data_IF_252145844864
#
_entry.id   IF_252145844864
#
_cell.length_a   1.000
_cell.length_b   1.000
_cell.length_c   1.000
_cell.angle_alpha   90.00
_cell.angle_beta   90.00
_cell.angle_gamma   90.00
#
_symmetry.space_group_name_H-M   'P 1'
#
loop_
_entity.id
_entity.type
_entity.pdbx_description
1 polymer ?
#
# COMPACT_ATOMS: atom_id res chain seq x y z
N UNK A 1 -3.35 67.17 -12.79
CA UNK A 1 -2.89 65.99 -13.94
C UNK A 1 -1.16 65.55 -13.35
N UNK A 2 -1.50 64.77 -13.05
CA UNK A 2 -0.32 63.63 -12.89
C UNK A 2 -0.45 61.99 -13.43
N UNK A 3 -0.18 61.95 -14.47
CA UNK A 3 0.12 60.51 -15.37
C UNK A 3 0.44 59.72 -14.26
N UNK A 4 -0.59 58.34 -14.30
CA UNK A 4 -0.34 57.29 -13.81
C UNK A 4 0.09 56.29 -15.11
N UNK A 5 0.96 55.86 -15.07
CA UNK A 5 1.70 54.98 -16.16
C UNK A 5 0.86 53.66 -15.21
N UNK A 6 0.62 52.60 -15.94
CA UNK A 6 0.49 51.10 -15.22
C UNK A 6 1.53 50.31 -15.68
N UNK A 7 2.51 50.03 -14.80
CA UNK A 7 3.51 49.13 -15.27
C UNK A 7 2.88 47.57 -15.43
N UNK A 8 3.66 46.65 -16.51
CA UNK A 8 3.12 45.45 -16.50
C UNK A 8 3.64 44.42 -15.45
N UNK A 9 2.64 43.32 -15.02
CA UNK A 9 2.41 42.75 -14.25
C UNK A 9 3.91 41.81 -14.72
N UNK A 10 4.97 41.02 -14.09
CA UNK A 10 5.73 40.16 -13.81
C UNK A 10 5.29 38.57 -14.88
N UNK A 11 5.49 38.39 -16.01
CA UNK A 11 5.24 37.25 -16.80
C UNK A 11 6.10 35.59 -15.84
N UNK A 12 5.39 35.31 -15.55
CA UNK A 12 5.65 34.25 -14.91
C UNK A 12 6.01 33.33 -15.99
N UNK A 13 7.62 33.02 -16.01
CA UNK A 13 8.58 32.60 -16.63
C UNK A 13 8.33 30.59 -16.03
N UNK A 14 7.13 29.87 -16.28
CA UNK A 14 7.29 28.52 -15.98
C UNK A 14 8.53 27.89 -17.26
N UNK A 15 9.92 27.62 -15.82
CA UNK A 15 11.18 26.96 -16.06
C UNK A 15 10.39 25.34 -16.91
N UNK A 16 10.58 24.75 -17.62
CA UNK A 16 10.52 23.25 -17.79
C UNK A 16 11.50 22.43 -16.77
N UNK A 17 10.58 21.91 -16.39
CA UNK A 17 11.04 21.12 -15.06
C UNK A 17 11.58 19.84 -15.64
N UNK A 18 13.06 20.03 -16.32
CA UNK A 18 13.62 18.78 -16.84
C UNK A 18 13.41 17.41 -15.84
N UNK A 19 12.84 16.72 -16.57
CA UNK A 19 12.56 15.58 -16.29
C UNK A 19 14.19 14.08 -16.32
N UNK A 20 14.61 15.11 -15.22
CA UNK A 20 16.08 14.16 -14.26
C UNK A 20 15.40 12.33 -14.25
N UNK A 21 15.52 11.33 -15.05
CA UNK A 21 15.83 10.42 -14.90
C UNK A 21 16.67 10.10 -13.60
N UNK A 22 16.29 9.56 -12.34
CA UNK A 22 16.47 9.59 -11.06
C UNK A 22 16.61 8.06 -11.65
N UNK A 23 17.32 7.63 -12.28
CA UNK A 23 17.98 5.96 -11.93
C UNK A 23 17.80 5.15 -10.74
N UNK A 24 15.97 4.42 -10.05
CA UNK A 24 16.30 4.00 -9.27
C UNK A 24 17.21 3.44 -8.67
N UNK A 25 17.72 3.39 -7.07
CA UNK A 25 19.48 2.82 -6.59
C UNK A 25 18.59 1.31 -6.84
N UNK A 26 17.51 0.82 -7.09
CA UNK A 26 17.87 -0.56 -7.58
C UNK A 26 18.13 -0.96 -8.88
N UNK A 27 17.63 -0.29 -10.18
CA UNK A 27 18.39 -0.07 -11.40
C UNK A 27 19.73 -0.56 -11.44
N UNK A 28 20.41 0.46 -10.49
CA UNK A 28 22.00 0.83 -10.34
C UNK A 28 22.68 -0.92 -9.91
N UNK A 29 21.70 -1.38 -8.56
CA UNK A 29 22.52 -2.44 -8.08
C UNK A 29 21.96 -3.82 -9.33
N UNK A 30 20.98 -3.57 -9.84
CA UNK A 30 20.56 -5.15 -11.03
C UNK A 30 21.48 -4.63 -11.71
N UNK A 31 22.37 -4.12 -12.37
CA UNK A 31 23.30 -3.71 -13.31
C UNK A 31 24.31 -4.45 -12.67
N UNK A 32 25.02 -4.51 -11.48
CA UNK A 32 26.70 -5.56 -11.33
C UNK A 32 26.01 -6.59 -10.83
N UNK A 33 24.99 -7.34 -10.89
CA UNK A 33 24.43 -8.67 -10.30
C UNK A 33 24.37 -9.60 -12.30
N UNK A 34 24.08 -9.14 -12.87
CA UNK A 34 24.50 -9.83 -14.45
C UNK A 34 25.11 -10.12 -14.96
N UNK A 35 26.54 -10.11 -14.48
CA UNK A 35 27.78 -10.25 -15.06
C UNK A 35 28.52 -11.66 -14.57
N UNK A 36 27.83 -12.58 -14.76
CA UNK A 36 28.27 -13.53 -14.34
C UNK A 36 27.42 -14.78 -14.55
N UNK A 37 26.68 -15.30 -15.49
CA UNK A 37 26.79 -16.57 -16.49
C UNK A 37 26.50 -17.43 -17.82
N UNK A 38 27.59 -17.13 -18.12
CA UNK A 38 26.98 -17.39 -19.41
C UNK A 38 27.55 -18.96 -20.08
N UNK A 39 26.56 -19.75 -20.65
CA UNK A 39 27.11 -20.94 -21.23
C UNK A 39 26.32 -22.60 -20.71
N UNK A 40 25.68 -22.48 -22.26
CA UNK A 40 24.94 -24.04 -22.30
C UNK A 40 23.54 -24.11 -23.33
N UNK A 41 23.90 -24.21 -24.64
CA UNK A 41 22.55 -24.45 -25.27
C UNK A 41 22.30 -26.14 -24.87
N UNK A 42 21.11 -26.66 -25.20
CA UNK A 42 20.84 -27.60 -26.08
C UNK A 42 19.45 -27.87 -26.24
N UNK A 43 18.53 -27.96 -27.61
CA UNK A 43 17.37 -28.24 -27.80
C UNK A 43 17.25 -30.29 -27.90
N UNK A 44 15.85 -30.80 -27.95
CA UNK A 44 15.51 -31.40 -29.23
C UNK A 44 14.00 -32.25 -28.59
N UNK A 45 12.72 -31.46 -29.47
CA UNK A 45 12.37 -32.24 -30.31
C UNK A 45 11.72 -33.57 -30.33
N UNK A 46 9.99 -33.20 -30.81
CA UNK A 46 9.49 -34.30 -31.17
C UNK A 46 8.46 -35.28 -30.11
N UNK A 47 7.30 -35.50 -30.42
CA UNK A 47 6.17 -35.72 -31.44
C UNK A 47 5.47 -36.41 -30.90
N UNK A 48 3.92 -36.34 -31.34
CA UNK A 48 3.01 -37.48 -31.78
C UNK A 48 2.30 -38.49 -31.05
N UNK A 49 1.24 -38.99 -30.83
CA UNK A 49 0.31 -38.87 -31.94
C UNK A 49 -1.04 -39.48 -31.00
N UNK A 50 -2.63 -39.29 -31.42
CA UNK A 50 -3.47 -40.24 -31.68
C UNK A 50 -3.86 -41.42 -30.95
N UNK A 51 -5.26 -41.72 -30.54
CA UNK A 51 -6.35 -42.09 -31.06
C UNK A 51 -7.41 -41.99 -30.65
N UNK A 52 -8.12 -42.30 -30.85
CA UNK A 52 -9.50 -42.88 -30.78
C UNK A 52 -10.29 -43.64 -30.24
N UNK A 53 -11.53 -43.74 -29.71
CA UNK A 53 -12.72 -44.71 -28.78
C UNK A 53 -13.84 -44.58 -28.58
N UNK A 54 -15.08 -44.66 -29.91
CA UNK A 54 -16.50 -44.33 -29.22
C UNK A 54 -16.83 -45.79 -28.79
N UNK A 55 -18.01 -45.27 -28.68
CA UNK A 55 -19.17 -46.41 -28.44
C UNK A 55 -19.79 -46.61 -26.63
N UNK A 56 -20.78 -46.78 -26.10
CA UNK A 56 -22.00 -46.95 -26.40
C UNK A 56 -22.95 -46.83 -25.49
N UNK A 57 -24.24 -46.43 -25.69
CA UNK A 57 -25.66 -46.34 -24.78
C UNK A 57 -26.28 -47.85 -25.18
N UNK A 58 -27.13 -48.03 -24.00
CA UNK A 58 -28.44 -47.91 -24.13
C UNK A 58 -29.15 -47.52 -23.27
N UNK A 59 -30.55 -46.63 -23.81
CA UNK A 59 -31.75 -46.88 -24.15
C UNK A 59 -32.94 -47.66 -22.68
N UNK A 60 -33.65 -46.85 -22.73
CA UNK A 60 -35.39 -47.03 -22.19
C UNK A 60 -35.33 -46.65 -20.30
N UNK A 61 -36.64 -46.52 -20.58
CA UNK A 61 -38.01 -45.93 -21.31
C UNK A 61 -39.09 -45.00 -20.89
N UNK A 62 -39.88 -44.30 -20.76
CA UNK A 62 -40.96 -43.46 -20.71
C UNK A 62 -41.93 -43.44 -19.44
N UNK A 63 -42.14 -42.41 -19.13
CA UNK A 63 -43.52 -41.93 -18.69
C UNK A 63 -44.39 -40.43 -18.78
N UNK A 64 -44.70 -40.35 -19.68
CA UNK A 64 -45.50 -39.27 -20.40
C UNK A 64 -46.38 -38.47 -18.69
N UNK A 65 -46.37 -37.68 -18.96
CA UNK A 65 -46.99 -36.50 -18.37
C UNK A 65 -47.12 -34.89 -18.52
N UNK A 66 -48.23 -34.82 -19.21
CA UNK A 66 -48.64 -33.23 -19.71
C UNK A 66 -48.42 -32.35 -19.93
N UNK A 67 -47.89 -31.70 -21.12
CA UNK A 67 -47.57 -30.23 -21.47
C UNK A 67 -48.15 -29.08 -21.58
N UNK A 68 -48.80 -28.13 -20.96
CA UNK A 68 -49.12 -26.99 -21.26
C UNK A 68 -47.57 -26.23 -21.97
N UNK A 69 -47.99 -25.81 -23.26
CA UNK A 69 -47.06 -24.79 -23.34
C UNK A 69 -46.74 -23.52 -23.36
N UNK A 70 -45.59 -23.80 -22.23
CA UNK A 70 -44.84 -21.88 -22.03
C UNK A 70 -44.63 -21.14 -23.01
N UNK A 71 -45.23 -19.75 -23.29
CA UNK A 71 -44.33 -18.35 -24.53
C UNK A 71 -43.32 -19.11 -23.81
N UNK A 72 -42.24 -18.63 -24.83
CA UNK A 72 -41.00 -18.60 -24.70
C UNK A 72 -40.52 -16.86 -24.41
N UNK A 73 -39.58 -17.18 -22.93
CA UNK A 73 -39.31 -15.93 -22.46
C UNK A 73 -38.29 -15.73 -23.41
N UNK A 74 -38.25 -14.24 -23.82
CA UNK A 74 -37.34 -13.51 -24.70
C UNK A 74 -36.27 -13.49 -24.11
N UNK A 75 -35.08 -14.37 -24.82
CA UNK A 75 -33.78 -14.21 -24.32
C UNK A 75 -33.43 -12.79 -24.21
N UNK A 76 -32.96 -12.49 -23.23
CA UNK A 76 -32.38 -10.68 -23.33
C UNK A 76 -31.14 -10.70 -24.04
N UNK A 77 -30.94 -10.47 -25.09
CA UNK A 77 -29.70 -10.33 -25.53
C UNK A 77 -28.61 -9.80 -24.80
N UNK A 78 -27.71 -10.19 -24.74
CA UNK A 78 -26.70 -9.56 -23.99
C UNK A 78 -26.11 -8.26 -24.42
N UNK A 79 -26.49 -7.34 -23.44
CA UNK A 79 -25.86 -6.08 -23.04
C UNK A 79 -24.33 -6.21 -23.81
N UNK A 80 -23.89 -5.39 -24.33
CA UNK A 80 -22.42 -4.92 -25.09
C UNK A 80 -21.88 -5.03 -23.96
N UNK A 81 -20.50 -5.03 -22.94
CA UNK A 81 -19.42 -5.09 -22.50
C UNK A 81 -19.24 -3.28 -22.60
N UNK A 82 -18.94 -2.74 -21.53
CA UNK A 82 -19.21 -1.48 -21.78
C UNK A 82 -17.70 -0.95 -22.46
N UNK A 83 -17.64 -0.16 -23.13
CA UNK A 83 -16.02 0.30 -23.67
C UNK A 83 -15.07 0.75 -23.29
N UNK A 84 -13.92 0.22 -22.55
CA UNK A 84 -13.34 0.89 -21.83
C UNK A 84 -12.58 2.33 -22.35
N UNK A 85 -12.13 3.44 -21.47
CA UNK A 85 -11.99 4.74 -21.94
C UNK A 85 -10.11 4.21 -22.01
N UNK A 86 -9.77 5.36 -23.06
CA UNK A 86 -7.88 4.73 -23.64
C UNK A 86 -7.00 5.06 -22.95
N UNK A 87 -7.61 5.99 -21.68
CA UNK A 87 -6.31 6.84 -20.92
C UNK A 87 -7.00 6.60 -19.64
N UNK A 88 -6.10 6.67 -18.60
CA UNK A 88 -5.84 6.31 -17.39
C UNK A 88 -5.20 7.50 -16.07
N UNK A 89 -5.12 7.58 -15.23
CA UNK A 89 -4.97 8.72 -14.39
C UNK A 89 -4.21 8.53 -12.98
N UNK A 90 -3.05 7.84 -12.38
CA UNK A 90 -3.08 6.97 -11.11
C UNK A 90 -2.16 8.11 -10.23
N UNK A 91 -2.49 8.31 -9.09
CA UNK A 91 -1.64 8.23 -8.12
C UNK A 91 -1.37 7.90 -6.99
N UNK A 92 -0.43 7.86 -6.67
CA UNK A 92 0.26 6.61 -5.56
C UNK A 92 1.54 7.45 -4.87
N UNK A 93 2.12 6.43 -3.73
CA UNK A 93 2.79 7.06 -3.40
C UNK A 93 4.06 6.53 -4.48
N UNK A 94 5.72 7.52 -3.94
CA UNK A 94 6.89 6.95 -4.55
C UNK A 94 6.85 5.58 -4.22
N UNK A 95 7.70 5.07 -5.44
CA UNK A 95 8.53 3.72 -5.31
C UNK A 95 7.53 2.67 -4.53
N UNK A 96 6.25 2.57 -4.95
CA UNK A 96 5.04 1.83 -4.54
C UNK A 96 4.15 1.04 -5.68
N UNK A 97 4.85 0.84 -6.48
CA UNK A 97 4.46 -0.20 -7.46
C UNK A 97 5.74 -0.59 -8.23
N UNK A 98 5.46 -2.09 -8.71
CA UNK A 98 6.32 -2.71 -9.53
C UNK A 98 6.90 -1.99 -10.97
N UNK A 99 7.53 -2.34 -11.28
CA UNK A 99 8.51 -1.70 -12.86
C UNK A 99 7.39 -2.49 -14.05
N UNK A 100 7.27 -3.83 -13.66
CA UNK A 100 6.01 -4.34 -14.74
C UNK A 100 4.45 -3.83 -14.92
N UNK A 101 4.11 -3.58 -13.27
CA UNK A 101 2.37 -3.08 -13.32
C UNK A 101 1.72 -2.55 -14.25
N UNK A 102 2.59 -1.57 -14.66
CA UNK A 102 1.75 -1.12 -15.61
C UNK A 102 2.34 -1.14 -16.87
N UNK A 103 3.06 -1.21 -17.66
CA UNK A 103 3.39 -1.99 -18.70
C UNK A 103 2.61 -3.01 -19.32
N UNK A 104 2.80 -4.05 -18.25
CA UNK A 104 2.12 -5.28 -18.45
C UNK A 104 0.16 -4.88 -18.76
N UNK A 105 -0.30 -3.52 -17.70
CA UNK A 105 -1.62 -3.35 -17.79
C UNK A 105 -1.62 -2.60 -19.30
N UNK A 106 -1.18 -1.81 -20.07
CA UNK A 106 -0.73 -1.23 -21.34
C UNK A 106 -0.80 -2.12 -22.11
N UNK A 107 -0.69 -3.16 -21.83
CA UNK A 107 0.16 -3.91 -23.18
C UNK A 107 -1.43 -5.18 -23.37
N UNK A 108 -1.84 -5.23 -22.30
CA UNK A 108 -3.13 -6.23 -22.02
C UNK A 108 -4.72 -5.53 -22.34
N UNK A 109 -4.79 -4.36 -22.00
CA UNK A 109 -6.18 -3.72 -22.35
C UNK A 109 -6.19 -2.11 -23.62
N UNK A 110 -4.58 -1.83 -23.94
CA UNK A 110 -4.47 -0.67 -24.87
C UNK A 110 -4.76 0.42 -23.85
N UNK A 111 -5.00 0.40 -22.91
CA UNK A 111 -5.25 1.67 -21.84
C UNK A 111 -3.99 2.38 -21.69
N UNK A 112 -3.55 3.75 -22.01
CA UNK A 112 -2.58 4.43 -21.72
C UNK A 112 -2.52 5.01 -20.07
N UNK A 113 -1.85 4.63 -19.34
CA UNK A 113 -1.67 5.42 -18.31
C UNK A 113 -0.82 6.33 -17.69
N UNK A 114 -1.08 7.24 -17.32
CA UNK A 114 -0.08 8.63 -16.64
C UNK A 114 -0.50 8.12 -15.42
N UNK A 115 0.80 8.05 -14.58
CA UNK A 115 1.37 7.85 -13.11
C UNK A 115 2.22 8.76 -13.00
N UNK A 116 1.62 9.36 -11.96
CA UNK A 116 1.89 10.43 -11.05
C UNK A 116 2.22 9.76 -9.46
N UNK A 117 3.03 10.63 -8.28
CA UNK A 117 3.35 10.40 -7.39
C UNK A 117 3.39 11.43 -6.58
N UNK A 118 2.80 11.07 -5.18
CA UNK A 118 3.12 11.93 -3.86
C UNK A 118 4.06 11.12 -2.76
N UNK A 119 4.44 12.53 -1.81
CA UNK A 119 5.41 11.93 -0.93
C UNK A 119 4.98 11.45 0.62
N UNK A 120 4.12 12.45 0.95
CA UNK A 120 3.04 12.69 1.55
C UNK A 120 1.66 12.51 2.03
N UNK A 121 0.61 11.52 2.81
CA UNK A 121 -0.37 11.74 3.01
C UNK A 121 -1.00 12.78 3.08
N UNK A 122 -0.72 14.03 3.96
CA UNK A 122 -1.66 15.63 3.08
C UNK A 122 -0.89 15.85 1.98
N UNK A 123 -0.01 15.79 1.23
CA UNK A 123 -0.11 16.28 0.12
C UNK A 123 -0.72 15.88 -0.75
N UNK A 124 -1.36 14.14 -0.79
CA UNK A 124 -2.51 13.06 -1.51
C UNK A 124 -3.58 13.81 -1.06
N UNK A 125 -3.94 13.95 0.02
CA UNK A 125 -5.42 14.44 0.90
C UNK A 125 -5.60 15.98 0.39
N UNK A 126 -4.57 16.61 0.44
CA UNK A 126 -4.93 18.28 -0.22
C UNK A 126 -5.17 18.24 -1.75
N UNK A 127 -4.78 17.61 -2.28
CA UNK A 127 -5.13 17.14 -4.17
C UNK A 127 -6.11 16.95 -4.63
N UNK A 128 -6.65 15.22 -3.70
CA UNK A 128 -8.10 14.84 -4.10
C UNK A 128 -9.53 15.94 -3.34
N UNK A 129 -8.99 16.46 -2.27
CA UNK A 129 -10.05 17.13 -1.42
C UNK A 129 -10.63 18.28 -1.81
N UNK A 130 -9.90 18.51 -3.48
CA UNK A 130 -10.57 19.61 -3.93
C UNK A 130 -11.86 18.70 -5.05
N UNK A 131 -11.88 17.79 -4.87
CA UNK A 131 -13.22 16.75 -5.77
C UNK A 131 -12.77 16.73 -7.46
N UNK A 132 -11.83 17.33 -7.90
CA UNK A 132 -11.27 17.11 -9.47
C UNK A 132 -10.02 17.86 -9.49
N UNK A 133 -9.10 16.70 -8.83
CA UNK A 133 -7.39 16.17 -8.67
C UNK A 133 -7.06 15.90 -10.33
N UNK A 134 -7.68 15.88 -11.18
CA UNK A 134 -7.81 14.88 -12.50
C UNK A 134 -6.83 13.57 -12.53
N UNK A 135 -7.20 13.16 -11.36
CA UNK A 135 -6.49 11.73 -11.41
C UNK A 135 -8.00 11.05 -11.24
N UNK A 136 -7.60 9.22 -11.44
CA UNK A 136 -8.90 7.72 -11.39
C UNK A 136 -9.00 7.61 -10.19
N UNK A 137 -7.92 6.86 -10.16
CA UNK A 137 -7.54 5.79 -8.82
C UNK A 137 -6.56 7.16 -7.99
N UNK A 138 -6.54 6.31 -6.45
CA UNK A 138 -5.49 6.88 -5.49
C UNK A 138 -5.52 5.76 -4.73
N UNK A 139 -4.47 5.93 -4.04
CA UNK A 139 -4.06 4.91 -2.79
C UNK A 139 -4.07 5.46 -1.72
N UNK A 140 -4.48 5.10 -0.71
CA UNK A 140 -5.01 5.66 0.78
C UNK A 140 -5.02 4.25 1.67
N UNK A 141 -4.45 4.84 2.82
CA UNK A 141 -4.65 3.94 3.86
C UNK A 141 -5.87 3.19 4.10
N UNK A 142 -6.85 2.29 4.23
CA UNK A 142 -7.55 1.73 4.72
C UNK A 142 -8.31 2.62 5.32
N UNK A 143 -7.80 3.20 6.66
CA UNK A 143 -8.75 3.79 7.61
C UNK A 143 -9.22 5.25 7.14
N UNK A 144 -8.62 5.38 6.57
CA UNK A 144 -9.10 6.74 5.71
C UNK A 144 -10.38 7.19 4.81
N UNK A 145 -10.42 5.59 4.53
CA UNK A 145 -11.76 5.33 3.61
C UNK A 145 -12.89 5.85 3.81
N UNK A 146 -13.49 5.27 5.11
CA UNK A 146 -15.08 5.83 5.61
C UNK A 146 -14.48 7.44 5.76
N UNK A 147 -13.61 7.99 5.88
CA UNK A 147 -13.69 9.73 5.84
C UNK A 147 -13.60 10.08 4.42
N UNK A 148 -13.63 9.40 3.31
CA UNK A 148 -13.48 10.00 2.05
C UNK A 148 -14.52 9.62 1.75
N UNK A 149 -15.38 8.72 2.28
CA UNK A 149 -16.73 8.25 1.59
C UNK A 149 -17.59 9.75 2.59
N UNK A 150 -17.74 9.76 3.57
CA UNK A 150 -18.07 10.62 4.57
C UNK A 150 -18.06 12.31 3.59
N UNK A 151 -16.96 12.44 2.82
CA UNK A 151 -16.59 13.86 2.10
C UNK A 151 -17.36 13.54 0.43
N UNK A 152 -17.91 12.59 -0.14
CA UNK A 152 -17.41 11.90 -1.03
C UNK A 152 -16.82 12.33 -2.44
N UNK A 153 -15.46 11.66 -1.86
CA UNK A 153 -14.41 11.71 -2.57
C UNK A 153 -13.80 10.17 -3.38
N UNK A 154 -14.73 9.32 -2.76
CA UNK A 154 -14.64 8.07 -3.32
C UNK A 154 -15.97 8.04 -4.09
N UNK A 155 -16.10 6.85 -5.03
CA UNK A 155 -17.28 6.59 -5.87
C UNK A 155 -17.13 4.75 -5.84
N UNK A 156 -18.29 3.95 -5.77
CA UNK A 156 -18.39 2.85 -5.74
C UNK A 156 -17.88 2.07 -7.00
N UNK A 157 -17.53 0.91 -6.34
CA UNK A 157 -16.21 0.05 -7.73
C UNK A 157 -17.29 -0.73 -8.23
N UNK A 158 -17.34 -0.67 -9.94
CA UNK A 158 -18.45 -2.10 -10.46
C UNK A 158 -17.02 -3.80 -10.25
N UNK A 159 -17.70 -4.10 -9.30
CA UNK A 159 -17.37 -5.88 -9.16
C UNK A 159 -17.23 -6.44 -10.52
N UNK A 160 -18.24 -6.19 -11.41
CA UNK A 160 -18.33 -6.98 -12.62
C UNK A 160 -16.81 -6.88 -13.36
N UNK A 161 -16.25 -5.66 -12.81
CA UNK A 161 -15.00 -5.29 -13.93
C UNK A 161 -13.56 -5.40 -13.35
N UNK A 162 -13.81 -6.84 -11.86
CA UNK A 162 -12.54 -6.80 -11.20
C UNK A 162 -13.08 -8.39 -10.80
N UNK A 163 -13.16 -9.41 -11.00
CA UNK A 163 -13.28 -10.79 -10.90
C UNK A 163 -12.35 -10.70 -10.11
N UNK A 164 -11.27 -10.69 -10.60
CA UNK A 164 -9.91 -11.03 -9.23
C UNK A 164 -10.25 -10.62 -8.05
N UNK A 165 -11.28 -10.00 -7.11
CA UNK A 165 -11.32 -9.71 -6.21
C UNK A 165 -11.66 -11.34 -5.82
N UNK A 166 -11.86 -12.15 -6.16
CA UNK A 166 -11.91 -13.67 -5.12
C UNK A 166 -10.68 -14.46 -5.06
N UNK A 167 -9.37 -13.21 -5.31
CA UNK A 167 -8.37 -13.78 -4.78
C UNK A 167 -7.55 -13.39 -3.91
N UNK A 168 -8.74 -12.00 -3.07
CA UNK A 168 -8.22 -11.71 -2.03
C UNK A 168 -8.14 -12.60 -0.81
N UNK A 169 -7.01 -12.73 0.22
CA UNK A 169 -7.56 -13.55 1.28
C UNK A 169 -8.95 -13.38 2.30
N UNK A 170 -9.48 -14.42 2.94
CA UNK A 170 -10.25 -14.05 3.66
C UNK A 170 -10.84 -12.55 4.33
N UNK A 171 -9.71 -12.87 5.04
CA UNK A 171 -9.36 -11.37 6.08
C UNK A 171 -9.47 -9.70 5.17
N UNK A 172 -9.26 -10.04 4.27
CA UNK A 172 -9.60 -9.00 3.09
C UNK A 172 -11.12 -9.15 2.02
N UNK A 173 -11.12 -9.44 1.85
CA UNK A 173 -12.83 -9.86 1.34
C UNK A 173 -13.85 -9.16 2.06
N UNK A 174 -13.88 -8.58 3.17
CA UNK A 174 -15.18 -7.70 3.85
C UNK A 174 -14.12 -7.15 5.06
N UNK A 175 -13.38 -6.05 4.80
CA UNK A 175 -12.39 -4.78 5.65
C UNK A 175 -13.62 -4.22 6.14
N UNK A 176 -13.20 -4.09 7.40
CA UNK A 176 -14.06 -3.64 7.99
C UNK A 176 -14.40 -1.97 8.05
N UNK A 177 -13.46 -1.42 7.50
CA UNK A 177 -13.45 0.58 7.24
C UNK A 177 -14.12 -0.03 5.63
N UNK A 178 -14.98 -0.51 4.81
CA UNK A 178 -15.21 -0.85 3.57
C UNK A 178 -15.63 -2.04 3.72
N UNK A 179 -17.05 -2.54 4.16
CA UNK A 179 -17.67 -3.23 3.54
C UNK A 179 -17.98 -4.40 2.47
N UNK A 180 -17.49 -5.55 2.21
CA UNK A 180 -17.48 -6.38 0.68
C UNK A 180 -16.43 -5.17 -0.31
N UNK A 181 -15.63 -4.34 0.33
CA UNK A 181 -15.12 -3.68 -1.00
C UNK A 181 -15.83 -2.91 -1.90
N UNK A 182 -17.17 -2.23 -1.18
CA UNK A 182 -17.76 -1.54 -2.25
C UNK A 182 -16.84 -0.23 -3.11
N UNK A 183 -16.15 0.35 -2.33
CA UNK A 183 -15.14 1.87 -2.50
C UNK A 183 -14.05 1.83 -2.78
N UNK A 184 -13.40 0.61 -2.20
CA UNK A 184 -11.86 0.24 -2.26
C UNK A 184 -11.29 -1.08 -2.31
N UNK A 185 -10.32 -1.45 -2.69
CA UNK A 185 -9.67 -2.32 -2.98
C UNK A 185 -8.07 -2.76 -1.97
N UNK A 186 -8.07 -3.49 -0.93
CA UNK A 186 -6.54 -3.80 -0.07
C UNK A 186 -5.89 -3.90 -1.47
N UNK A 187 -4.73 -2.94 -1.15
CA UNK A 187 -3.46 -3.04 -2.33
C UNK A 187 -2.08 -3.78 -1.45
N UNK A 188 -1.81 -3.16 -0.24
CA UNK A 188 -0.88 -3.96 0.22
C UNK A 188 -1.44 -3.78 1.91
N UNK A 189 -0.58 -4.25 2.82
CA UNK A 189 -0.18 -4.61 4.60
C UNK A 189 1.08 -4.24 4.92
N UNK A 190 0.94 -4.00 6.10
CA UNK A 190 2.23 -3.60 6.74
C UNK A 190 2.33 -3.86 8.40
N UNK A 191 2.88 -4.43 9.20
CA UNK A 191 3.39 -3.70 10.59
C UNK A 191 3.92 -2.87 11.10
N UNK A 192 3.94 -1.59 11.92
CA UNK A 192 4.53 -0.71 12.50
C UNK A 192 5.30 -1.70 13.74
N UNK A 193 6.80 -1.29 14.08
CA UNK A 193 7.24 -1.79 14.92
C UNK A 193 9.22 -1.04 15.00
N UNK A 194 9.92 -1.37 15.56
CA UNK A 194 11.22 -0.76 14.91
C UNK A 194 11.93 -1.97 14.38
N UNK A 195 13.03 -0.85 13.59
CA UNK A 195 14.20 -1.64 12.98
C UNK A 195 15.62 -1.23 13.82
N UNK A 196 16.21 -1.46 14.28
CA UNK A 196 17.81 -1.58 14.39
C UNK A 196 18.93 -2.65 13.52
N UNK A 197 20.19 -1.63 13.83
CA UNK A 197 21.88 -2.21 13.47
C UNK A 197 22.29 -2.97 14.25
N UNK A 198 22.09 -4.40 14.58
CA UNK A 198 22.69 -5.34 15.56
C UNK A 198 24.41 -5.13 15.90
N UNK A 199 24.85 -4.20 14.34
CA UNK A 199 26.45 -4.30 14.35
C UNK A 199 26.78 -3.07 15.50
N UNK A 200 25.69 -2.28 15.63
CA UNK A 200 25.63 -0.60 16.49
C UNK A 200 25.00 -1.07 18.29
N UNK A 201 23.86 -2.07 18.02
CA UNK A 201 23.06 -2.36 19.42
C UNK A 201 23.31 -3.86 19.48
N UNK A 202 24.63 -4.35 19.94
CA UNK A 202 24.33 -5.77 20.10
C UNK A 202 23.38 -6.85 21.12
N UNK A 203 22.78 -5.78 21.98
CA UNK A 203 21.77 -6.42 22.43
C UNK A 203 20.51 -6.31 22.02
N UNK A 204 19.59 -7.89 22.45
CA UNK A 204 18.70 -8.20 21.58
C UNK A 204 17.18 -6.92 22.68
N UNK A 205 16.58 -6.22 21.23
CA UNK A 205 15.39 -5.24 21.82
C UNK A 205 14.09 -5.89 21.22
N UNK A 206 13.46 -5.58 22.53
CA UNK A 206 12.34 -6.65 22.76
C UNK A 206 10.85 -5.72 23.15
N UNK A 207 11.32 -4.29 23.13
CA UNK A 207 10.47 -3.45 23.73
C UNK A 207 10.14 -2.02 23.33
N UNK A 208 9.20 -0.94 23.08
CA UNK A 208 9.64 -0.04 22.63
C UNK A 208 9.98 0.82 24.21
N UNK A 209 10.50 0.75 25.34
CA UNK A 209 11.05 1.28 25.96
C UNK A 209 12.65 1.60 25.20
N UNK A 210 13.17 0.84 24.38
CA UNK A 210 14.61 1.11 23.69
C UNK A 210 14.46 2.29 22.98
N UNK A 211 13.30 2.98 22.68
CA UNK A 211 13.47 4.73 22.04
C UNK A 211 13.43 5.28 22.90
N UNK A 212 13.34 5.02 24.32
CA UNK A 212 13.75 6.43 24.92
C UNK A 212 14.97 5.79 25.85
N UNK A 213 16.02 5.31 25.75
CA UNK A 213 17.27 4.89 26.24
C UNK A 213 18.52 6.30 25.80
N UNK A 214 18.55 6.61 26.87
CA UNK A 214 19.76 7.57 26.76
C UNK A 214 20.65 7.20 26.32
N UNK A 215 21.12 5.96 26.89
CA UNK A 215 22.21 5.51 25.94
C UNK A 215 22.82 5.44 24.34
N UNK A 216 21.61 5.39 23.48
CA UNK A 216 21.62 5.81 22.09
C UNK A 216 20.98 7.42 21.65
N UNK A 217 20.88 8.44 22.73
CA UNK A 217 20.94 9.48 22.09
C UNK A 217 21.77 10.32 21.35
N UNK A 218 20.78 11.02 20.21
CA UNK A 218 21.17 11.02 19.15
C UNK A 218 21.36 10.19 18.01
N UNK A 219 20.98 9.06 18.26
CA UNK A 219 21.07 7.77 17.52
C UNK A 219 19.88 7.44 17.08
N UNK A 220 18.61 7.72 17.37
CA UNK A 220 17.09 7.30 17.50
C UNK A 220 16.24 8.13 16.28
N UNK A 221 15.42 7.65 15.80
CA UNK A 221 14.15 8.15 14.76
C UNK A 221 12.87 8.40 15.26
N UNK A 222 11.97 8.65 14.81
CA UNK A 222 10.96 8.59 15.07
C UNK A 222 9.83 8.99 13.33
N UNK A 223 9.12 7.94 12.82
CA UNK A 223 8.70 8.16 12.00
C UNK A 223 7.68 9.66 12.23
N UNK A 224 7.81 10.71 11.13
CA UNK A 224 6.54 12.09 11.02
C UNK A 224 5.76 11.96 11.01
N UNK A 225 4.75 11.04 11.02
CA UNK A 225 3.43 10.90 11.20
C UNK A 225 3.14 10.66 12.69
N UNK A 226 2.13 11.75 13.09
CA UNK A 226 1.19 11.90 14.19
C UNK A 226 0.48 10.42 14.79
N UNK A 227 0.05 9.64 14.12
CA UNK A 227 -1.14 8.98 14.63
C UNK A 227 -0.37 7.48 14.96
N UNK A 228 0.96 7.04 14.04
CA UNK A 228 1.91 6.20 13.91
C UNK A 228 2.88 6.36 15.47
N UNK A 229 3.16 7.68 15.70
CA UNK A 229 4.24 8.42 16.63
C UNK A 229 3.10 8.32 17.96
N UNK A 230 2.04 9.07 18.58
CA UNK A 230 1.15 8.69 19.17
C UNK A 230 0.95 7.09 19.82
N UNK A 231 0.51 6.24 18.80
CA UNK A 231 0.34 5.12 19.11
C UNK A 231 1.11 4.06 19.86
N UNK A 232 2.97 4.29 19.34
CA UNK A 232 3.78 3.93 19.92
C UNK A 232 4.04 4.40 21.61
N UNK A 233 3.69 5.53 21.87
CA UNK A 233 3.73 6.07 23.39
C UNK A 233 2.35 5.29 24.02
N UNK A 234 1.01 5.65 23.27
CA UNK A 234 -0.21 5.04 23.73
C UNK A 234 0.14 3.18 24.42
N UNK A 235 0.24 2.55 23.21
CA UNK A 235 1.11 1.06 23.67
C UNK A 235 1.68 1.10 24.86
N UNK A 236 3.06 1.56 25.09
CA UNK A 236 3.71 1.57 25.99
C UNK A 236 3.33 2.22 27.39
N UNK A 237 2.00 2.93 26.97
CA UNK A 237 1.40 3.21 28.35
C UNK A 237 0.33 2.20 28.81
N UNK A 238 -0.12 1.19 27.95
CA UNK A 238 -1.11 0.10 27.94
C UNK A 238 -2.43 1.01 27.65
N UNK A 239 -2.61 1.96 26.85
CA UNK A 239 -3.57 2.45 25.99
C UNK A 239 -4.33 1.91 25.09
N UNK A 240 -4.97 1.81 24.33
CA UNK A 240 -5.76 2.06 22.64
C UNK A 240 -5.62 3.29 21.64
N UNK A 241 -4.17 2.75 20.67
CA UNK A 241 -3.78 3.54 19.99
C UNK A 241 -4.88 4.41 19.50
N UNK A 242 -6.20 4.13 19.58
CA UNK A 242 -7.71 5.14 18.96
C UNK A 242 -8.53 5.62 20.56
N UNK A 243 -7.58 6.26 21.07
CA UNK A 243 -8.28 6.64 22.54
C UNK A 243 -8.44 7.88 21.97
N UNK A 244 -9.62 8.35 22.08
CA UNK A 244 -9.96 10.34 22.56
C UNK A 244 -10.31 10.94 23.87
N UNK A 245 -9.66 9.89 25.28
CA UNK A 245 -9.67 10.76 26.03
C UNK A 245 -8.36 11.79 26.32
N UNK A 246 -8.81 13.01 26.52
CA UNK A 246 -8.04 13.85 26.43
C UNK A 246 -6.75 13.61 27.61
N UNK A 247 -7.06 12.54 29.06
CA UNK A 247 -5.74 13.00 29.52
C UNK A 247 -4.78 11.76 29.03
N UNK A 248 -5.14 10.96 28.61
CA UNK A 248 -4.21 9.73 27.89
C UNK A 248 -3.62 9.80 27.10
N UNK A 249 -4.02 11.06 25.87
CA UNK A 249 -3.49 11.70 25.15
C UNK A 249 -2.62 12.65 25.62
N UNK A 250 -2.40 13.38 26.62
CA UNK A 250 -1.67 14.18 27.46
C UNK A 250 -0.46 13.69 28.20
N UNK A 251 -1.13 12.43 28.15
CA UNK A 251 0.29 11.56 29.26
C UNK A 251 0.92 10.95 28.05
N UNK A 252 0.32 10.80 26.91
CA UNK A 252 1.40 10.33 25.81
C UNK A 252 2.22 11.28 24.82
N UNK A 253 1.53 12.24 25.09
CA UNK A 253 2.34 13.96 24.87
C UNK A 253 3.59 13.86 25.75
N UNK A 254 3.18 13.60 26.68
CA UNK A 254 4.03 13.89 28.38
C UNK A 254 5.42 12.96 27.68
N UNK A 255 5.24 11.52 27.56
CA UNK A 255 5.80 10.53 27.19
C UNK A 255 6.89 10.69 26.31
N UNK A 256 6.16 11.53 24.98
CA UNK A 256 6.87 11.86 23.90
C UNK A 256 8.05 13.21 23.99
N UNK A 257 7.38 14.09 24.38
CA UNK A 257 8.11 15.18 24.84
C UNK A 257 9.01 14.86 25.85
N UNK A 258 9.15 13.81 26.67
CA UNK A 258 10.38 13.41 27.37
C UNK A 258 11.80 12.25 26.41
N UNK A 259 11.00 12.04 25.18
CA UNK A 259 11.68 11.27 24.38
C UNK A 259 12.51 12.54 23.33
N UNK A 260 11.75 13.31 23.15
CA UNK A 260 12.47 14.50 22.05
C UNK A 260 13.99 14.74 22.20
N UNK A 261 14.14 14.43 23.20
CA UNK A 261 15.88 15.38 23.31
C UNK A 261 16.47 13.83 23.13
N UNK A 262 16.01 12.95 23.03
CA UNK A 262 16.83 11.88 23.13
C UNK A 262 17.34 11.61 21.53
N UNK A 263 15.97 11.96 20.40
CA UNK A 263 16.20 11.40 18.82
C UNK A 263 17.01 12.23 18.32
N UNK A 264 17.27 11.87 17.03
CA UNK A 264 17.84 12.88 16.02
C UNK A 264 17.00 13.50 14.89
N UNK A 265 15.89 13.24 15.32
CA UNK A 265 14.77 13.26 14.24
C UNK A 265 13.74 13.09 14.30
N UNK A 266 12.26 13.46 13.67
CA UNK A 266 11.26 12.85 13.23
C UNK A 266 11.28 12.63 11.70
N UNK A 267 11.41 10.95 10.68
CA UNK A 267 11.81 11.04 9.17
C UNK A 267 10.71 10.42 8.75
N UNK A 268 10.31 10.63 7.17
CA UNK A 268 9.37 9.90 6.43
C UNK A 268 10.49 9.05 5.55
N UNK A 269 12.02 9.04 6.10
CA UNK A 269 12.96 8.59 5.11
C UNK A 269 13.76 7.39 6.20
N UNK A 270 13.18 6.58 6.82
CA UNK A 270 13.67 5.37 7.98
C UNK A 270 14.44 4.71 6.98
N UNK A 271 14.21 3.97 5.73
CA UNK A 271 15.37 3.16 4.82
C UNK A 271 16.58 3.86 5.18
N UNK A 272 16.72 5.22 4.18
CA UNK A 272 18.21 6.08 4.49
C UNK A 272 18.84 6.54 5.76
N UNK A 273 17.86 6.68 6.49
CA UNK A 273 18.64 6.92 7.73
C UNK A 273 19.27 5.74 8.58
N UNK A 274 18.61 4.32 8.12
CA UNK A 274 19.14 3.05 8.82
C UNK A 274 20.56 2.50 7.75
N UNK A 275 19.97 2.75 6.53
CA UNK A 275 21.21 2.39 5.90
C UNK A 275 22.14 3.36 5.78
N UNK A 276 22.37 4.40 5.62
CA UNK A 276 23.64 5.09 6.11
C UNK A 276 23.96 4.70 7.22
N UNK A 277 23.72 4.56 8.64
CA UNK A 277 24.09 4.48 9.84
C UNK A 277 23.95 5.65 10.31
N UNK A 278 23.26 6.61 10.04
CA UNK A 278 23.06 8.14 10.46
C UNK A 278 22.21 7.82 11.91
N UNK A 279 21.08 6.81 11.80
CA UNK A 279 20.31 6.50 12.83
C UNK A 279 20.55 4.78 13.28
N UNK A 280 20.59 4.69 14.57
CA UNK A 280 20.60 2.92 14.93
C UNK A 280 19.66 2.54 15.31
N UNK A 281 18.66 3.15 15.73
CA UNK A 281 17.09 2.60 15.96
C UNK A 281 16.23 3.58 15.72
N UNK A 282 15.40 2.94 14.70
CA UNK A 282 14.31 3.82 14.33
C UNK A 282 12.60 3.18 14.31
N UNK A 283 11.64 3.80 14.96
CA UNK A 283 10.67 3.71 14.70
C UNK A 283 10.45 3.39 13.25
N UNK A 284 10.06 2.47 12.86
CA UNK A 284 9.75 2.14 11.38
C UNK A 284 8.40 0.65 10.65
N UNK A 285 8.00 1.16 9.79
CA UNK A 285 7.54 -0.19 8.94
C UNK A 285 8.33 -1.31 8.51
N UNK A 286 7.61 -2.54 8.81
CA UNK A 286 8.46 -3.77 8.90
C UNK A 286 9.15 -4.15 7.16
N UNK A 287 8.08 -3.77 6.21
CA UNK A 287 8.56 -3.84 4.81
C UNK A 287 9.88 -3.57 4.75
N UNK A 288 10.03 -1.53 5.32
CA UNK A 288 10.94 -0.84 4.89
C UNK A 288 12.21 -1.59 5.84
N UNK A 289 12.29 -1.34 6.72
CA UNK A 289 13.45 -2.48 7.80
C UNK A 289 13.83 -3.94 6.95
N UNK A 290 13.18 -4.69 6.60
CA UNK A 290 13.16 -5.49 5.41
C UNK A 290 14.27 -5.63 4.08
N UNK A 291 13.83 -4.25 3.38
CA UNK A 291 14.27 -3.99 2.40
C UNK A 291 15.88 -3.19 2.64
N UNK A 292 16.03 -2.46 4.10
CA UNK A 292 17.36 -1.80 4.55
C UNK A 292 18.31 -2.94 4.73
N UNK A 293 17.68 -4.12 4.92
CA UNK A 293 18.35 -5.60 5.64
C UNK A 293 19.14 -6.13 4.15
N UNK A 294 18.72 -5.99 2.88
CA UNK A 294 19.06 -6.08 1.31
C UNK A 294 20.34 -5.58 1.42
N UNK A 295 20.68 -4.38 2.00
CA UNK A 295 21.95 -3.44 1.77
C UNK A 295 22.83 -3.28 3.17
N UNK A 296 22.22 -3.62 4.33
CA UNK A 296 22.77 -3.57 5.76
C UNK A 296 22.06 -5.01 6.46
N UNK A 297 22.85 -5.84 6.18
CA UNK A 297 22.71 -7.01 6.52
C UNK A 297 22.48 -7.48 8.38
N UNK A 298 22.68 -6.64 9.08
CA UNK A 298 22.56 -6.43 10.44
C UNK A 298 21.32 -5.71 10.66
N UNK A 299 20.75 -5.05 10.03
CA UNK A 299 19.35 -4.05 9.90
C UNK A 299 18.13 -6.17 10.27
N UNK A 300 17.99 -5.39 11.61
CA UNK A 300 16.72 -5.88 12.12
C UNK A 300 15.14 -5.62 12.30
N UNK A 301 14.28 -5.97 12.40
CA UNK A 301 12.97 -5.58 12.63
C UNK A 301 12.54 -6.22 14.30
N UNK A 302 11.66 -5.55 15.00
CA UNK A 302 11.01 -5.95 15.72
C UNK A 302 9.54 -5.89 16.22
N UNK A 303 8.78 -6.94 16.37
CA UNK A 303 7.76 -6.14 16.59
C UNK A 303 7.69 -6.63 18.22
N UNK A 304 7.40 -5.06 19.06
CA UNK A 304 7.51 -5.46 20.32
C UNK A 304 6.58 -6.02 21.55
N UNK A 305 7.30 -6.22 22.48
CA UNK A 305 6.36 -7.27 22.99
C UNK A 305 5.12 -6.93 23.68
N UNK A 306 5.34 -5.46 23.72
CA UNK A 306 3.67 -4.63 24.22
C UNK A 306 2.85 -4.73 22.82
N UNK A 307 3.21 -5.02 21.42
CA UNK A 307 2.70 -4.90 20.42
C UNK A 307 3.23 -3.91 19.59
N UNK A 308 2.90 -4.05 18.73
CA UNK A 308 2.60 -2.64 17.79
C UNK A 308 0.99 -2.60 17.01
N UNK A 309 1.18 -1.82 15.55
CA UNK A 309 0.36 -1.63 14.81
C UNK A 309 0.49 -2.76 13.45
N UNK A 310 -1.02 -2.52 12.95
CA UNK A 310 -1.36 -3.41 11.85
C UNK A 310 -1.98 -2.12 10.59
N UNK A 311 -1.69 -2.03 9.20
CA UNK A 311 -2.19 -1.49 8.62
C UNK A 311 -2.09 -1.69 7.30
N UNK A 312 -3.11 -1.06 6.18
CA UNK A 312 -3.68 -1.45 4.98
C UNK A 312 -3.48 -0.41 4.05
N UNK A 313 -2.91 -0.49 3.05
CA UNK A 313 -3.36 0.57 1.95
C UNK A 313 -4.62 0.05 1.06
N UNK A 314 -5.44 0.70 0.68
CA UNK A 314 -6.09 0.73 -0.53
C UNK A 314 -6.59 1.19 -1.74
N UNK A 315 -6.52 0.74 -2.92
CA UNK A 315 -7.11 1.71 -3.95
C UNK A 315 -8.23 1.78 -4.24
N UNK A 316 -8.73 3.05 -4.29
CA UNK A 316 -9.97 4.17 -4.53
C UNK A 316 -10.00 4.44 -5.57
N UNK A 317 -11.46 4.64 -5.99
CA UNK A 317 -11.84 5.04 -7.40
C UNK A 317 -12.41 6.56 -6.60
N UNK A 318 -11.50 7.76 -7.53
CA UNK A 318 -12.27 8.73 -7.29
C UNK A 318 -13.44 9.48 -7.74
N UNK A 319 -14.27 9.80 -6.82
CA UNK A 319 -15.56 10.53 -7.41
C UNK A 319 -15.23 11.54 -8.37
N UNK A 320 -14.38 12.19 -9.11
CA UNK A 320 -13.69 12.90 -10.08
C UNK A 320 -13.92 12.30 -11.39
N UNK A 321 -13.45 10.63 -11.29
CA UNK A 321 -12.90 10.12 -12.28
C UNK A 321 -13.66 10.29 -13.38
N UNK A 322 -13.08 10.44 -14.54
CA UNK A 322 -13.14 10.50 -16.08
C UNK A 322 -13.10 9.16 -16.64
N UNK A 323 -12.58 8.02 -16.09
CA UNK A 323 -12.05 7.05 -16.38
C UNK A 323 -12.32 5.88 -15.84
N UNK A 324 -13.88 5.89 -15.13
CA UNK A 324 -14.06 4.64 -14.30
C UNK A 324 -14.05 2.76 -14.67
N UNK A 325 -14.11 2.88 -16.04
CA UNK A 325 -13.73 1.49 -16.42
C UNK A 325 -12.51 1.21 -16.56
N UNK A 326 -11.65 1.61 -17.37
CA UNK A 326 -10.33 1.84 -16.71
C UNK A 326 -9.32 1.82 -15.28
N UNK A 327 -9.88 2.44 -14.83
CA UNK A 327 -10.15 2.10 -13.08
C UNK A 327 -10.34 0.92 -12.76
N UNK A 328 -11.27 0.66 -12.84
CA UNK A 328 -12.02 -1.10 -12.33
C UNK A 328 -11.37 -1.91 -13.20
N UNK A 329 -10.94 -1.60 -13.88
CA UNK A 329 -9.75 -2.81 -15.15
C UNK A 329 -8.23 -2.87 -14.36
N UNK A 330 -8.09 -1.56 -14.19
CA UNK A 330 -6.42 -1.03 -13.42
C UNK A 330 -6.75 -2.10 -12.34
N UNK A 331 -7.53 -1.95 -11.02
CA UNK A 331 -7.73 -2.55 -10.13
C UNK A 331 -7.54 -4.16 -10.26
N UNK A 332 -8.64 -4.37 -11.11
CA UNK A 332 -8.07 -6.07 -11.45
C UNK A 332 -6.83 -6.53 -11.99
N UNK A 333 -6.22 -5.59 -12.44
CA UNK A 333 -4.88 -5.88 -13.00
C UNK A 333 -4.29 -6.22 -12.09
N UNK A 334 -4.23 -5.26 -10.88
CA UNK A 334 -3.07 -5.17 -9.93
C UNK A 334 -3.84 -6.81 -8.61
N UNK A 335 -4.82 -7.32 -8.70
CA UNK A 335 -5.35 -8.36 -8.22
C UNK A 335 -5.20 -9.61 -9.21
N UNK A 336 -4.61 -9.18 -10.75
CA UNK A 336 -3.67 -10.67 -10.72
C UNK A 336 -2.59 -11.19 -10.33
N UNK A 337 -2.74 -12.55 -9.95
CA UNK A 337 -1.51 -13.22 -8.90
C UNK A 337 -0.33 -13.00 -9.57
N UNK A 338 -0.36 -13.12 -10.70
CA UNK A 338 1.30 -12.65 -11.12
C UNK A 338 1.80 -10.93 -10.84
N UNK A 339 0.91 -10.12 -11.21
CA UNK A 339 1.39 -8.93 -11.08
C UNK A 339 1.60 -8.52 -9.63
N UNK A 340 0.62 -8.85 -8.89
CA UNK A 340 0.47 -9.16 -6.80
C UNK A 340 1.53 -9.18 -6.45
N UNK A 341 1.97 -10.43 -6.91
CA UNK A 341 3.16 -11.56 -6.71
C UNK A 341 4.39 -10.49 -7.29
N UNK A 342 4.45 -9.61 -8.47
CA UNK A 342 5.95 -8.57 -9.09
C UNK A 342 5.68 -7.96 -8.07
N UNK A 343 4.90 -6.97 -7.65
CA UNK A 343 4.46 -5.77 -6.81
C UNK A 343 5.37 -6.20 -5.59
N UNK A 344 4.61 -7.22 -4.64
CA UNK A 344 5.31 -7.66 -3.26
C UNK A 344 6.93 -7.77 -3.95
N UNK A 345 7.34 -8.22 -4.56
CA UNK A 345 8.54 -8.94 -4.85
C UNK A 345 9.79 -8.01 -5.21
N UNK A 346 8.67 -6.62 -5.54
CA UNK A 346 9.59 -5.19 -5.94
C UNK A 346 9.71 -4.56 -4.52
N UNK A 347 8.53 -4.58 -4.15
CA UNK A 347 8.29 -3.47 -2.82
C UNK A 347 8.48 -3.80 -1.69
N UNK A 348 8.98 -5.10 -1.72
CA UNK A 348 8.94 -6.18 -0.01
C UNK A 348 7.66 -5.78 1.16
N UNK A 349 6.43 -5.39 0.59
CA UNK A 349 5.00 -5.27 1.48
C UNK A 349 4.22 -6.59 1.05
N UNK A 350 3.74 -6.66 1.82
CA UNK A 350 2.76 -7.94 1.35
C UNK A 350 1.41 -7.89 1.12
N UNK A 351 1.21 -8.44 -0.49
CA UNK A 351 -0.52 -7.72 -0.68
C UNK A 351 -1.49 -8.68 -0.08
N UNK A 352 -3.22 -8.45 -0.02
CA UNK A 352 -3.56 -9.19 0.22
C UNK A 352 -3.97 -10.84 -0.76
N UNK A 353 -3.52 -10.73 -1.87
CA UNK A 353 -3.73 -11.91 -2.74
C UNK A 353 -3.14 -13.01 -2.18
N UNK A 354 -3.87 -13.66 -1.74
CA UNK A 354 -3.46 -15.00 -1.49
C UNK A 354 -3.34 -15.87 -2.56
N UNK A 355 -3.56 -15.76 -3.66
CA UNK A 355 -3.65 -16.20 -4.86
C UNK A 355 -2.29 -16.10 -5.19
N UNK A 356 -1.73 -14.64 -4.98
CA UNK A 356 -0.50 -14.32 -5.43
C UNK A 356 0.82 -14.92 -4.65
N UNK A 357 0.81 -15.73 -3.70
CA UNK A 357 1.50 -16.21 -2.87
C UNK A 357 2.64 -17.53 -3.55
N UNK A 358 1.64 -18.25 -4.77
CA UNK A 358 2.49 -19.23 -5.52
C UNK A 358 4.08 -18.57 -6.63
N UNK A 359 3.92 -17.38 -6.67
CA UNK A 359 4.71 -16.29 -7.23
C UNK A 359 5.60 -15.44 -6.73
N UNK A 360 5.58 -15.12 -5.06
CA UNK A 360 6.15 -14.84 -4.49
C UNK A 360 7.55 -15.71 -4.15
N UNK A 361 8.84 -14.87 -4.09
CA UNK A 361 9.79 -15.17 -3.39
C UNK A 361 9.97 -15.77 -2.51
N UNK A 362 10.45 -17.22 -2.60
CA UNK A 362 9.94 -17.91 -0.90
C UNK A 362 11.16 -17.15 -0.32
N UNK A 363 11.93 -16.41 -0.54
CA UNK A 363 13.10 -15.50 0.79
C UNK A 363 11.51 -14.67 1.11
N UNK A 364 11.21 -13.81 0.43
CA UNK A 364 9.62 -12.77 1.08
C UNK A 364 9.09 -13.46 2.07
N UNK A 365 8.26 -14.84 1.22
CA UNK A 365 7.27 -15.20 2.13
C UNK A 365 8.01 -16.20 3.60
N UNK A 366 9.24 -16.17 3.27
CA UNK A 366 9.78 -16.75 5.11
C UNK A 366 10.22 -15.98 5.86
N UNK A 367 10.33 -14.28 5.44
CA UNK A 367 10.85 -13.22 6.35
C UNK A 367 9.71 -13.00 7.35
N UNK A 368 9.86 -13.54 8.71
CA UNK A 368 8.98 -12.88 9.69
C UNK A 368 8.94 -11.62 10.11
N UNK A 369 9.59 -10.38 9.63
CA UNK A 369 8.98 -9.08 9.36
C UNK A 369 7.94 -9.11 8.45
N UNK A 370 7.68 -9.55 7.45
CA UNK A 370 7.00 -9.56 6.58
C UNK A 370 5.79 -10.32 6.86
N UNK A 371 5.81 -11.66 6.88
CA UNK A 371 4.84 -12.46 7.16
C UNK A 371 4.85 -12.76 9.06
N UNK A 372 4.67 -12.03 9.99
CA UNK A 372 4.93 -12.05 11.41
C UNK A 372 3.51 -13.82 11.51
N UNK A 373 4.10 -14.12 12.76
CA UNK A 373 3.16 -15.14 12.74
C UNK A 373 1.77 -14.56 13.51
N UNK A 374 1.40 -15.70 13.85
CA UNK A 374 -0.29 -14.82 14.74
C UNK A 374 -0.05 -15.18 16.04
N UNK A 375 1.00 -15.39 16.63
CA UNK A 375 1.02 -14.72 18.09
C UNK A 375 1.79 -12.96 17.97
N UNK A 376 2.28 -12.90 17.33
CA UNK A 376 2.67 -11.64 16.87
C UNK A 376 1.57 -10.73 16.27
N UNK A 377 0.91 -11.07 15.19
CA UNK A 377 -0.37 -10.47 14.70
C UNK A 377 -1.38 -10.43 16.21
N UNK A 378 -1.63 -11.03 16.95
CA UNK A 378 -2.79 -11.14 18.11
C UNK A 378 -2.29 -9.92 19.07
N UNK A 379 -1.07 -9.22 18.97
CA UNK A 379 -0.54 -7.81 19.68
C UNK A 379 -0.69 -6.64 19.31
N UNK A 380 -0.59 -6.57 17.83
CA UNK A 380 -1.51 -5.36 16.83
C UNK A 380 -2.58 -5.11 17.43
N UNK A 381 -2.79 -3.41 16.73
CA UNK A 381 -3.72 -3.04 16.87
C UNK A 381 -4.02 -2.04 15.47
N UNK A 382 -5.22 -2.13 15.21
CA UNK A 382 -5.38 -1.12 14.09
C UNK A 382 -5.50 -0.11 14.34
N UNK A 383 -5.14 1.49 13.49
CA UNK A 383 -5.75 2.46 13.63
C UNK A 383 -6.95 2.71 12.52
N UNK A 384 -7.92 3.50 13.75
CA UNK A 384 -9.17 3.20 13.01
C UNK A 384 -9.60 4.90 12.63
N UNK A 385 -10.58 5.14 12.11
CA UNK A 385 -10.86 6.76 11.51
C UNK A 385 -11.37 7.56 13.32
N UNK A 386 -11.13 8.23 13.51
CA UNK A 386 -11.59 9.16 14.62
C UNK A 386 -12.72 10.19 14.44
N UNK A 387 -12.69 10.06 12.89
CA UNK A 387 -13.31 11.30 12.53
C UNK A 387 -12.89 12.87 13.41
N UNK A 388 -14.20 13.77 13.58
CA UNK A 388 -13.31 15.19 14.28
C UNK A 388 -12.31 14.87 15.07
N UNK A 389 -12.22 14.24 16.17
CA UNK A 389 -11.53 13.75 17.23
C UNK A 389 -10.29 13.31 17.16
N UNK A 390 -9.81 13.36 15.56
CA UNK A 390 -7.77 13.07 14.88
C UNK A 390 -7.52 14.68 15.48
N UNK A 391 -8.76 15.65 15.49
CA UNK A 391 -7.99 16.94 15.65
C UNK A 391 -7.46 17.09 17.28
N UNK A 392 -7.55 16.59 18.30
CA UNK A 392 -7.00 16.16 18.98
C UNK A 392 -5.58 15.62 19.15
N UNK A 393 -5.46 14.85 18.28
CA UNK A 393 -4.11 14.08 18.09
C UNK A 393 -3.25 15.00 17.13
N UNK A 394 -3.63 15.83 15.90
CA UNK A 394 -2.86 16.81 15.01
C UNK A 394 -2.66 18.36 15.80
N UNK A 395 -3.27 18.58 16.93
CA UNK A 395 -3.13 19.95 18.32
C UNK A 395 -1.66 19.12 19.06
N UNK A 396 -2.05 18.08 19.62
CA UNK A 396 -0.85 17.54 20.29
C UNK A 396 0.36 17.52 19.71
N UNK A 397 0.59 16.97 18.16
CA UNK A 397 1.66 16.94 17.53
C UNK A 397 2.08 18.11 17.16
N UNK A 398 0.74 18.88 16.65
CA UNK A 398 1.65 20.33 16.40
C UNK A 398 2.37 21.12 17.90
N UNK A 399 1.83 20.62 18.89
CA UNK A 399 2.74 21.57 20.60
C UNK A 399 3.81 20.14 20.83
N UNK A 400 4.16 19.12 20.27
CA UNK A 400 5.34 17.82 20.70
C UNK A 400 6.51 18.99 19.31
N UNK A 401 5.84 19.02 17.91
CA UNK A 401 7.04 19.64 16.92
C UNK A 401 7.35 20.86 17.77
N UNK A 402 6.49 21.57 18.05
CA UNK A 402 7.13 23.15 18.59
C UNK A 402 8.17 23.02 19.60
N UNK A 403 8.20 22.07 20.13
CA UNK A 403 9.09 22.06 21.29
C UNK A 403 8.54 22.43 22.81
N UNK A 404 7.15 22.61 22.84
CA UNK A 404 6.05 23.54 24.10
C UNK A 404 5.58 22.46 25.07
#
# INVERSE_FOLDING_TARGET
MTDHDPRPAPETMAMPIASGNRLSRRRFLRGMAAVGAGGGAAALLAACSSDSGASSAPTAAAATASTQPASPSASAEPTPAPTPESELYVYNYADYIGDDAIPSFEAKYGIKVTYDFFDTYETMTAKISSGNSGYDITFATGVDVPGFLARNLVQPLDHSLIPNLVNLGPEWQDPGYDPGNAHSVPYMWWTTGFGYDTERISEELTSWAALWDERWKGKMAMLDDYRETFAVALIRLGYSVNTIDDAQLDEALALLQAQQPLLRKYTADDIGDLASGDVWLSHAWGADVSQVATELPSATYVIPDEGGIRGSDAMVLLSGAKHPIAANLFINHMLDPQVSADNTNYIYYMGPNEAAKAFIDPEILADPTLNPDKAAIDKLQELLDLGPDLQKYQERWTKLRAGA
#
